data_IF_592629063304
#
_entry.id   IF_592629063304
#
_cell.length_a   1.000
_cell.length_b   1.000
_cell.length_c   1.000
_cell.angle_alpha   90.00
_cell.angle_beta   90.00
_cell.angle_gamma   90.00
#
_symmetry.space_group_name_H-M   'P 1'
#
loop_
_entity.id
_entity.type
_entity.pdbx_description
1 polymer ?
#
# COMPACT_ATOMS: atom_id res chain seq x y z
N UNK A 1 -3.50 -11.19 25.20
CA UNK A 1 -3.71 -12.47 25.60
C UNK A 1 -4.89 -12.70 24.77
N UNK A 2 -4.11 -13.47 23.44
CA UNK A 2 -5.42 -13.99 21.95
C UNK A 2 -6.33 -15.25 22.72
N UNK A 3 -7.02 -15.13 22.94
CA UNK A 3 -8.45 -16.37 23.59
C UNK A 3 -8.77 -16.81 22.33
N UNK A 4 -8.47 -18.57 22.07
CA UNK A 4 -9.00 -19.13 21.07
C UNK A 4 -10.29 -19.38 21.70
N UNK A 5 -11.18 -19.25 20.96
CA UNK A 5 -12.59 -19.13 21.33
C UNK A 5 -13.33 -20.33 20.33
N UNK A 6 -13.45 -21.39 20.86
CA UNK A 6 -14.62 -21.87 19.47
C UNK A 6 -16.06 -22.09 20.40
N UNK A 7 -16.66 -21.50 19.02
CA UNK A 7 -18.26 -21.86 19.52
C UNK A 7 -18.89 -22.66 18.65
N UNK A 8 -19.05 -24.21 19.41
CA UNK A 8 -19.82 -25.00 18.90
C UNK A 8 -21.11 -24.84 19.05
N UNK A 9 -21.95 -25.10 18.34
CA UNK A 9 -23.86 -25.28 18.87
C UNK A 9 -24.15 -26.39 20.08
N UNK A 10 -23.40 -27.11 20.60
CA UNK A 10 -22.86 -27.98 21.68
C UNK A 10 -21.72 -27.61 22.33
N UNK A 11 -21.73 -27.52 23.74
CA UNK A 11 -20.55 -27.78 24.78
C UNK A 11 -19.60 -26.11 24.93
N UNK A 12 -19.67 -25.82 26.34
CA UNK A 12 -18.85 -25.13 26.64
C UNK A 12 -17.63 -25.98 27.37
N UNK A 13 -16.05 -25.75 26.82
CA UNK A 13 -14.82 -26.54 27.43
C UNK A 13 -13.88 -25.72 26.42
N UNK A 14 -13.34 -24.97 27.61
CA UNK A 14 -11.60 -24.30 26.71
C UNK A 14 -10.99 -25.73 27.21
N UNK A 15 -10.25 -26.12 26.06
CA UNK A 15 -9.05 -27.00 25.77
C UNK A 15 -7.96 -26.99 25.07
N UNK A 16 -6.82 -26.27 25.70
CA UNK A 16 -5.65 -26.41 25.00
C UNK A 16 -5.65 -27.65 24.08
N UNK A 17 -5.79 -28.15 23.05
CA UNK A 17 -5.52 -29.59 22.27
C UNK A 17 -4.75 -29.22 21.09
N UNK A 18 -4.04 -30.08 20.82
CA UNK A 18 -2.94 -30.54 19.51
C UNK A 18 -3.71 -29.97 18.26
N UNK A 19 -2.76 -30.04 17.36
CA UNK A 19 -3.47 -29.13 15.94
C UNK A 19 -4.38 -30.40 15.31
N UNK A 20 -3.70 -31.82 15.78
CA UNK A 20 -4.53 -33.37 15.00
C UNK A 20 -6.06 -32.96 15.62
N UNK A 21 -6.20 -32.75 16.75
CA UNK A 21 -7.61 -33.12 17.25
C UNK A 21 -8.46 -31.83 16.93
N UNK A 22 -8.07 -30.60 16.36
CA UNK A 22 -8.67 -29.96 15.36
C UNK A 22 -9.62 -30.00 14.17
N UNK A 23 -8.37 -30.33 13.76
CA UNK A 23 -8.87 -31.37 12.07
C UNK A 23 -9.52 -32.16 12.25
N UNK A 24 -9.73 -33.31 13.16
CA UNK A 24 -11.08 -34.33 13.31
C UNK A 24 -12.65 -33.45 13.91
N UNK A 25 -12.53 -32.51 14.66
CA UNK A 25 -13.62 -32.03 14.60
C UNK A 25 -14.43 -30.84 13.85
N UNK A 26 -13.39 -30.16 13.22
CA UNK A 26 -13.63 -29.28 11.98
C UNK A 26 -14.15 -30.30 10.90
N UNK A 27 -13.90 -31.43 10.24
CA UNK A 27 -14.60 -32.64 9.39
C UNK A 27 -16.07 -32.95 9.84
N UNK A 28 -16.45 -32.88 11.04
CA UNK A 28 -17.95 -33.31 11.59
C UNK A 28 -18.37 -32.05 12.26
N UNK A 29 -18.51 -30.68 12.23
CA UNK A 29 -18.53 -29.68 13.01
C UNK A 29 -19.24 -28.76 11.76
N UNK A 30 -19.08 -28.97 10.75
CA UNK A 30 -19.77 -27.87 9.30
C UNK A 30 -18.45 -26.85 9.22
N UNK A 31 -19.07 -25.41 8.79
CA UNK A 31 -17.87 -24.41 8.77
C UNK A 31 -17.36 -23.97 10.37
N UNK A 32 -16.25 -23.36 10.37
CA UNK A 32 -15.62 -22.88 11.32
C UNK A 32 -15.45 -21.06 11.61
N UNK A 33 -15.64 -20.94 12.72
CA UNK A 33 -15.60 -19.17 13.43
C UNK A 33 -14.49 -18.78 13.76
N UNK A 34 -13.77 -17.71 13.65
CA UNK A 34 -12.72 -17.31 13.95
C UNK A 34 -12.79 -15.65 14.24
N UNK A 35 -12.81 -15.36 15.33
CA UNK A 35 -13.37 -14.04 15.57
C UNK A 35 -11.77 -13.30 16.11
N UNK A 36 -11.56 -11.76 15.18
CA UNK A 36 -10.81 -11.08 15.46
C UNK A 36 -11.08 -9.57 15.64
N UNK A 37 -11.29 -9.34 16.86
CA UNK A 37 -11.74 -7.97 16.65
C UNK A 37 -13.36 -8.09 16.93
N UNK A 38 -14.11 -6.86 16.40
CA UNK A 38 -15.33 -6.76 15.50
C UNK A 38 -15.85 -7.65 14.54
N UNK A 39 -14.42 -8.69 13.90
CA UNK A 39 -15.01 -9.92 12.71
C UNK A 39 -14.84 -10.81 13.05
N UNK A 40 -16.04 -11.70 12.36
CA UNK A 40 -16.20 -13.11 12.48
C UNK A 40 -15.61 -13.44 11.29
N UNK A 41 -14.91 -14.58 11.14
CA UNK A 41 -14.43 -15.43 9.94
C UNK A 41 -14.98 -16.10 9.94
N UNK A 42 -15.74 -16.97 8.40
CA UNK A 42 -16.14 -18.54 8.51
C UNK A 42 -15.84 -18.92 7.55
N UNK A 43 -14.71 -19.79 7.88
CA UNK A 43 -13.85 -20.88 7.17
C UNK A 43 -14.39 -22.06 6.59
N UNK A 44 -14.63 -22.32 5.05
CA UNK A 44 -15.37 -23.60 4.92
C UNK A 44 -14.75 -24.87 5.69
N UNK A 45 -15.31 -25.82 5.95
CA UNK A 45 -15.29 -27.28 6.59
C UNK A 45 -14.01 -27.84 5.41
N UNK A 46 -14.28 -27.27 4.05
CA UNK A 46 -13.64 -27.65 2.73
C UNK A 46 -11.80 -27.35 3.03
N UNK A 47 -11.48 -26.35 3.96
CA UNK A 47 -10.50 -25.75 4.59
C UNK A 47 -9.85 -26.43 5.70
N UNK A 48 -10.11 -27.38 6.38
CA UNK A 48 -9.80 -27.91 7.02
C UNK A 48 -8.58 -28.21 7.46
N UNK A 49 -7.56 -28.54 6.32
CA UNK A 49 -6.26 -28.71 6.23
C UNK A 49 -5.76 -27.83 5.93
N UNK A 50 -5.51 -26.50 6.03
CA UNK A 50 -5.40 -25.02 5.66
C UNK A 50 -5.46 -24.11 7.01
N UNK A 51 -6.54 -24.48 7.93
CA UNK A 51 -6.84 -23.71 8.58
C UNK A 51 -5.87 -22.58 9.72
N UNK A 52 -4.66 -23.43 9.78
CA UNK A 52 -3.63 -22.60 10.94
C UNK A 52 -3.13 -21.61 9.71
N UNK A 53 -2.60 -21.99 8.38
CA UNK A 53 -2.30 -20.96 7.64
C UNK A 53 -3.08 -19.92 7.61
N UNK A 54 -5.03 -20.18 7.12
CA UNK A 54 -5.88 -18.86 6.92
C UNK A 54 -5.78 -18.06 8.32
N UNK A 55 -5.71 -18.83 9.56
CA UNK A 55 -5.47 -17.80 10.58
C UNK A 55 -4.40 -17.39 10.93
N UNK A 56 -3.18 -17.64 10.61
CA UNK A 56 -2.00 -17.03 10.26
C UNK A 56 -1.91 -15.47 9.61
N UNK A 57 -2.52 -15.93 8.18
CA UNK A 57 -2.92 -14.90 7.21
C UNK A 57 -3.68 -13.56 7.83
N UNK A 58 -5.27 -14.21 8.48
CA UNK A 58 -6.39 -13.43 9.48
C UNK A 58 -6.08 -12.31 10.18
N UNK A 59 -4.68 -13.64 11.20
CA UNK A 59 -3.84 -12.71 12.54
C UNK A 59 -3.04 -11.24 11.49
N UNK A 60 -2.20 -11.45 10.58
CA UNK A 60 -1.80 -10.78 9.85
C UNK A 60 -2.17 -9.69 8.87
N UNK A 61 -3.78 -9.84 8.60
CA UNK A 61 -4.63 -8.93 8.19
C UNK A 61 -4.35 -8.90 6.69
N UNK A 62 -3.97 -10.06 5.89
CA UNK A 62 -4.05 -10.67 4.89
C UNK A 62 -5.52 -10.96 3.68
N UNK A 63 -5.63 -11.48 2.81
CA UNK A 63 -6.74 -11.91 2.20
C UNK A 63 -6.76 -13.14 1.81
N UNK A 64 -7.93 -14.06 2.70
CA UNK A 64 -8.11 -15.36 2.87
C UNK A 64 -9.40 -15.60 1.55
N UNK A 65 -9.66 -14.82 0.82
CA UNK A 65 -10.70 -15.10 -0.30
C UNK A 65 -10.37 -16.21 -1.19
N UNK A 66 -9.25 -16.16 -1.22
CA UNK A 66 -9.06 -17.72 -2.25
C UNK A 66 -9.25 -18.88 -1.73
N UNK A 67 -9.26 -18.87 0.40
CA UNK A 67 -9.96 -19.90 0.77
C UNK A 67 -11.42 -19.93 0.97
N UNK A 68 -11.98 -19.18 0.31
CA UNK A 68 -13.46 -19.06 0.42
C UNK A 68 -13.97 -18.45 1.80
N UNK A 69 -13.43 -18.05 2.46
CA UNK A 69 -13.65 -17.84 4.02
C UNK A 69 -14.62 -16.52 3.81
N UNK A 70 -15.43 -16.15 4.20
CA UNK A 70 -17.02 -15.59 4.63
C UNK A 70 -16.33 -14.71 5.61
N UNK A 71 -16.55 -13.52 5.37
CA UNK A 71 -16.02 -12.40 7.07
C UNK A 71 -17.61 -11.53 7.35
N UNK A 72 -17.82 -11.28 8.43
CA UNK A 72 -18.67 -10.97 9.04
C UNK A 72 -18.50 -10.09 10.11
N UNK A 73 -18.82 -8.62 9.86
CA UNK A 73 -18.92 -7.99 11.15
C UNK A 73 -20.13 -7.75 12.56
N UNK A 74 -19.24 -7.98 13.28
CA UNK A 74 -20.56 -7.91 14.25
C UNK A 74 -20.87 -6.20 14.87
N UNK A 75 -22.18 -6.09 14.23
CA UNK A 75 -22.36 -4.46 14.32
C UNK A 75 -22.63 -4.13 15.71
N UNK A 76 -21.80 -3.12 15.70
CA UNK A 76 -22.29 -2.96 17.44
C UNK A 76 -23.61 -1.34 17.31
N UNK A 77 -24.62 -1.76 18.04
CA UNK A 77 -25.80 -0.91 17.78
C UNK A 77 -25.76 0.62 17.20
N UNK A 78 -26.39 1.09 15.81
CA UNK A 78 -27.18 1.98 15.26
C UNK A 78 -25.99 3.49 15.50
N UNK A 79 -25.88 4.14 14.33
CA UNK A 79 -26.31 5.56 14.19
C UNK A 79 -26.58 5.85 13.03
N UNK A 80 -27.87 6.66 12.81
CA UNK A 80 -28.45 6.88 12.25
C UNK A 80 -28.25 8.37 11.35
N UNK A 81 -28.21 8.56 10.46
CA UNK A 81 -28.66 9.72 9.42
C UNK A 81 -28.35 9.52 7.92
N UNK A 82 -29.19 8.65 7.20
CA UNK A 82 -29.30 10.14 6.19
C UNK A 82 -28.57 10.93 5.04
N UNK A 83 -28.64 10.32 3.97
CA UNK A 83 -27.90 11.24 2.54
C UNK A 83 -26.72 10.09 2.16
N UNK A 84 -26.46 9.40 0.95
CA UNK A 84 -25.76 8.36 0.65
C UNK A 84 -24.93 10.15 -0.25
N UNK A 85 -24.30 10.90 0.32
CA UNK A 85 -23.35 11.64 0.02
C UNK A 85 -21.85 11.23 -0.31
N UNK A 86 -21.82 10.82 -1.69
CA UNK A 86 -20.26 10.25 -2.05
C UNK A 86 -19.38 11.89 -1.53
N UNK A 87 -19.02 11.70 -0.36
CA UNK A 87 -18.22 12.63 0.26
C UNK A 87 -16.64 12.19 0.17
N UNK A 88 -15.78 12.70 -1.37
CA UNK A 88 -15.32 13.61 -1.49
C UNK A 88 -14.33 13.50 -0.01
N UNK A 89 -13.22 13.29 0.63
CA UNK A 89 -12.32 14.18 1.82
C UNK A 89 -11.30 13.86 1.84
N UNK A 90 -9.87 14.13 2.70
CA UNK A 90 -8.91 14.03 3.01
C UNK A 90 -8.52 12.73 3.15
N UNK A 91 -7.19 12.20 2.24
CA UNK A 91 -6.90 10.89 2.37
C UNK A 91 -6.39 10.86 4.26
N UNK A 92 -6.71 9.39 4.41
CA UNK A 92 -6.59 8.80 5.99
C UNK A 92 -5.58 7.43 5.74
N UNK A 93 -3.93 7.56 5.97
CA UNK A 93 -3.58 6.06 6.04
C UNK A 93 -4.13 5.14 7.02
N UNK A 94 -4.64 4.23 7.07
CA UNK A 94 -4.45 2.96 7.98
C UNK A 94 -3.47 1.80 8.22
N UNK A 95 -3.00 1.75 6.98
CA UNK A 95 -1.54 0.74 7.05
C UNK A 95 -0.84 1.25 5.90
N UNK A 96 0.21 0.55 6.39
CA UNK A 96 1.91 1.37 5.79
C UNK A 96 2.34 0.18 5.69
N UNK A 97 3.23 0.28 4.62
CA UNK A 97 4.46 -0.67 4.10
C UNK A 97 5.54 0.13 4.33
N UNK A 98 6.95 -0.61 4.29
CA UNK A 98 8.14 0.49 4.22
C UNK A 98 9.26 -0.70 3.26
N UNK A 99 9.45 -0.39 2.18
CA UNK A 99 10.96 -0.84 1.49
C UNK A 99 11.89 0.10 1.99
N UNK A 100 13.28 -0.81 2.23
CA UNK A 100 14.60 -0.05 2.95
C UNK A 100 15.72 -0.51 1.65
N UNK A 101 16.25 0.61 1.62
CA UNK A 101 17.73 -0.25 0.59
C UNK A 101 17.26 -0.96 -0.56
N UNK A 102 16.31 -0.45 -1.23
CA UNK A 102 15.31 -1.23 -2.75
C UNK A 102 17.15 -1.52 -3.80
N UNK A 103 17.89 -0.99 -3.34
CA UNK A 103 18.98 -1.23 -4.57
C UNK A 103 20.49 -0.89 -3.65
N UNK A 104 21.04 -2.10 -4.11
CA UNK A 104 22.50 -1.41 -4.09
C UNK A 104 22.76 -0.36 -4.79
N UNK A 105 23.80 0.78 -5.00
CA UNK A 105 24.82 1.66 -5.52
C UNK A 105 25.27 0.80 -6.97
N UNK A 106 24.92 1.70 -7.99
CA UNK A 106 25.41 1.19 -9.30
C UNK A 106 23.99 0.78 -10.05
N UNK A 107 23.22 -0.29 -9.07
CA UNK A 107 22.29 -1.23 -9.08
C UNK A 107 20.73 -0.53 -9.48
N UNK A 108 20.59 -1.07 -10.92
CA UNK A 108 18.95 -1.09 -11.32
C UNK A 108 18.25 -1.83 -10.43
N UNK A 109 17.12 -0.88 -10.00
CA UNK A 109 15.44 -1.41 -9.44
C UNK A 109 14.28 -1.28 -10.05
N UNK A 110 13.67 -1.96 -9.59
CA UNK A 110 12.08 -1.79 -10.04
C UNK A 110 11.06 -2.13 -8.48
N UNK A 111 10.76 -1.06 -8.46
CA UNK A 111 9.93 -1.26 -7.67
C UNK A 111 8.45 -0.98 -7.62
N UNK A 112 7.41 -1.64 -6.74
CA UNK A 112 5.91 -1.44 -6.61
C UNK A 112 5.59 -1.57 -5.33
N UNK A 113 5.19 -0.70 -5.46
CA UNK A 113 3.75 -0.67 -3.68
C UNK A 113 3.26 -2.33 -3.63
N UNK A 114 2.98 -3.28 -3.03
CA UNK A 114 2.07 -3.95 -2.31
C UNK A 114 0.99 -3.91 -2.66
N UNK A 115 -0.06 -4.81 -2.28
CA UNK A 115 -1.36 -4.78 -2.89
C UNK A 115 -2.46 -3.22 -2.43
N UNK A 116 -3.13 -2.97 -3.14
CA UNK A 116 -4.15 -1.54 -2.99
C UNK A 116 -2.88 -0.74 -2.37
N UNK A 117 -2.02 -0.84 -2.23
CA UNK A 117 -1.34 0.49 -1.64
C UNK A 117 -0.82 1.46 -2.64
N UNK A 118 -0.14 2.61 -2.43
CA UNK A 118 0.50 3.74 -3.31
C UNK A 118 1.58 4.48 -2.93
N UNK A 119 2.51 4.79 -3.13
CA UNK A 119 3.49 5.66 -3.30
C UNK A 119 3.25 6.99 -1.86
N UNK A 120 3.60 7.06 -0.99
CA UNK A 120 3.54 8.02 0.32
C UNK A 120 4.80 8.93 0.67
N UNK A 121 6.14 8.09 0.30
CA UNK A 121 7.23 8.86 0.95
C UNK A 121 8.63 8.20 0.12
N UNK A 122 9.25 8.92 -0.88
CA UNK A 122 10.81 8.31 -1.18
C UNK A 122 11.47 8.71 -0.30
N UNK A 123 12.95 8.28 0.18
CA UNK A 123 13.56 8.75 0.71
C UNK A 123 15.06 8.31 0.30
N UNK A 124 16.07 8.45 -0.19
CA UNK A 124 17.44 8.39 -0.42
C UNK A 124 18.34 9.09 0.43
N UNK A 125 19.45 8.04 0.24
CA UNK A 125 21.01 8.05 0.99
C UNK A 125 21.71 8.13 -0.49
N UNK A 126 22.72 9.13 -0.30
CA UNK A 126 23.61 9.34 -1.57
C UNK A 126 25.03 8.48 -0.87
N UNK A 127 26.10 8.36 -1.14
CA UNK A 127 27.35 8.05 -1.00
C UNK A 127 28.45 8.54 -2.37
N UNK A 128 29.47 9.46 -2.11
CA UNK A 128 30.02 10.32 -2.83
C UNK A 128 31.25 9.09 -3.89
N UNK A 129 31.49 8.09 -3.40
CA UNK A 129 32.48 7.14 -3.80
C UNK A 129 31.49 6.56 -4.67
N UNK A 130 30.60 5.96 -5.06
CA UNK A 130 30.13 6.00 -5.91
C UNK A 130 28.79 6.66 -6.70
N UNK A 131 29.04 8.26 -5.98
CA UNK A 131 28.29 9.27 -7.19
C UNK A 131 26.61 8.67 -7.35
N UNK A 132 25.99 7.70 -6.59
CA UNK A 132 25.27 7.65 -6.47
C UNK A 132 24.46 7.46 -5.37
N UNK A 133 22.50 6.88 -5.40
CA UNK A 133 21.45 7.33 -4.52
C UNK A 133 21.05 5.42 -4.65
N UNK A 134 21.42 4.88 -3.51
CA UNK A 134 20.19 4.12 -3.17
C UNK A 134 18.76 4.81 -2.40
N UNK A 135 17.37 3.97 -2.89
CA UNK A 135 16.51 4.45 -2.10
C UNK A 135 15.82 3.37 -1.44
N UNK A 136 14.46 4.39 -1.05
CA UNK A 136 13.53 3.43 0.25
C UNK A 136 12.75 4.15 -0.58
N UNK A 137 11.53 3.61 0.25
CA UNK A 137 9.66 3.52 -0.58
C UNK A 137 8.83 3.53 0.71
N UNK A 138 8.31 4.57 0.90
CA UNK A 138 7.02 3.96 2.06
C UNK A 138 5.57 3.72 1.43
N UNK A 139 4.56 3.03 1.64
CA UNK A 139 3.62 2.32 0.71
C UNK A 139 2.27 3.07 1.64
N UNK A 140 1.45 3.26 1.46
CA UNK A 140 0.13 2.95 1.96
C UNK A 140 -1.27 2.93 1.96
N UNK A 141 -2.15 2.03 2.35
CA UNK A 141 -3.12 1.89 2.33
C UNK A 141 -4.36 3.07 2.61
N UNK A 142 -4.89 3.52 1.68
CA UNK A 142 -5.94 4.75 2.30
C UNK A 142 -7.31 4.74 2.56
N UNK A 143 -7.68 5.45 3.14
CA UNK A 143 -9.38 5.61 3.62
C UNK A 143 -9.66 7.40 2.71
N UNK A 144 -10.85 7.50 2.78
CA UNK A 144 -11.15 8.14 3.01
C UNK A 144 -12.10 9.08 4.23
N UNK A 145 -11.88 10.50 4.66
CA UNK A 145 -12.08 10.89 6.26
C UNK A 145 -13.94 10.45 5.87
N UNK A 146 -15.10 9.94 5.77
CA UNK A 146 -15.73 8.94 5.13
C UNK A 146 -15.55 7.88 5.46
N UNK A 147 -14.57 7.01 5.89
CA UNK A 147 -14.02 5.88 6.19
C UNK A 147 -14.24 4.63 5.34
N UNK A 148 -14.07 4.86 3.97
CA UNK A 148 -14.76 3.86 2.62
C UNK A 148 -12.46 3.83 2.46
N UNK A 149 -12.57 2.49 1.98
CA UNK A 149 -11.48 2.06 1.50
C UNK A 149 -11.16 2.67 0.35
N UNK A 150 -10.11 2.95 0.24
CA UNK A 150 -9.18 3.16 -1.20
C UNK A 150 -8.74 2.18 -2.03
N UNK A 151 -9.17 1.37 -3.04
CA UNK A 151 -8.28 0.63 -3.79
C UNK A 151 -7.77 0.66 -4.86
N UNK A 152 -6.98 -0.09 -5.49
CA UNK A 152 -5.62 0.72 -6.30
C UNK A 152 -6.96 -0.25 -7.43
N UNK A 153 -6.52 0.54 -8.51
CA UNK A 153 -6.97 0.00 -9.50
C UNK A 153 -5.44 -0.48 -10.85
N UNK A 154 -5.71 -0.72 -12.23
CA UNK A 154 -4.68 -1.33 -12.63
C UNK A 154 -3.09 -0.65 -12.78
N UNK A 155 -2.42 -1.31 -12.39
CA UNK A 155 -1.25 -0.44 -12.40
C UNK A 155 -0.59 -0.69 -13.92
N UNK A 156 0.09 0.49 -14.35
CA UNK A 156 0.35 0.73 -15.91
C UNK A 156 2.28 1.94 -15.64
N UNK A 157 2.93 1.06 -16.39
CA UNK A 157 4.49 1.65 -16.39
C UNK A 157 4.28 3.13 -17.68
N UNK A 158 5.13 3.86 -17.38
CA UNK A 158 5.39 4.75 -18.04
C UNK A 158 6.55 3.94 -18.84
N UNK A 159 7.30 4.75 -20.20
CA UNK A 159 8.92 4.81 -20.57
C UNK A 159 9.77 5.81 -20.24
N UNK A 160 11.04 5.12 -20.23
CA UNK A 160 11.56 6.90 -19.48
C UNK A 160 11.44 7.98 -19.55
N UNK A 161 10.99 8.76 -17.98
CA UNK A 161 10.46 10.00 -18.02
C UNK A 161 11.85 11.05 -18.73
N UNK A 162 12.91 10.39 -18.30
CA UNK A 162 14.09 11.22 -18.91
C UNK A 162 14.80 10.41 -19.40
N UNK A 163 15.99 11.03 -20.06
CA UNK A 163 17.17 10.62 -20.43
C UNK A 163 18.41 11.09 -19.15
N UNK A 164 19.71 10.28 -19.01
CA UNK A 164 20.70 10.52 -18.26
C UNK A 164 20.74 12.12 -18.70
N UNK A 165 21.66 12.93 -17.46
CA UNK A 165 22.26 14.26 -17.17
C UNK A 165 20.64 15.32 -17.36
N UNK A 166 19.89 14.36 -18.41
CA UNK A 166 18.68 15.43 -18.34
C UNK A 166 17.44 15.75 -17.58
N UNK A 167 17.11 16.49 -17.26
CA UNK A 167 15.61 16.83 -16.07
C UNK A 167 14.46 15.85 -16.46
N UNK A 168 14.02 15.07 -15.40
CA UNK A 168 12.91 14.36 -14.73
C UNK A 168 11.63 15.24 -14.52
N UNK A 169 10.46 15.22 -15.04
CA UNK A 169 9.14 15.80 -15.01
C UNK A 169 7.72 14.91 -14.88
N UNK A 170 8.01 14.56 -14.06
CA UNK A 170 6.89 12.86 -14.50
C UNK A 170 5.40 13.62 -13.10
N UNK A 171 4.45 13.41 -13.98
CA UNK A 171 3.17 13.43 -13.23
C UNK A 171 2.54 12.06 -13.36
N UNK A 172 1.74 11.47 -12.79
CA UNK A 172 0.52 10.81 -13.60
C UNK A 172 -0.70 11.19 -13.58
N UNK A 173 -1.37 10.76 -14.90
CA UNK A 173 -2.66 11.16 -15.51
C UNK A 173 -3.66 11.49 -14.41
N UNK A 174 -4.68 11.86 -14.62
CA UNK A 174 -5.15 12.66 -14.23
C UNK A 174 -6.52 11.06 -13.57
N UNK A 175 -6.32 11.53 -12.35
CA UNK A 175 -7.11 11.08 -11.38
C UNK A 175 -6.61 9.40 -11.05
N UNK A 176 -5.15 9.67 -11.52
CA UNK A 176 -3.95 8.06 -10.94
C UNK A 176 -2.43 8.73 -10.15
N UNK A 177 -2.27 7.59 -9.26
CA UNK A 177 -1.21 7.93 -8.28
C UNK A 177 -0.02 7.25 -8.45
N UNK A 178 0.72 7.56 -7.94
CA UNK A 178 2.26 6.84 -7.91
C UNK A 178 2.29 5.42 -7.07
N UNK A 179 2.33 4.42 -8.11
CA UNK A 179 2.72 2.87 -6.96
C UNK A 179 3.86 2.15 -7.57
N UNK A 180 4.87 3.08 -8.24
CA UNK A 180 5.95 2.00 -8.58
C UNK A 180 7.25 3.48 -8.97
N UNK A 181 8.42 2.77 -9.06
CA UNK A 181 9.59 4.09 -9.37
C UNK A 181 10.43 2.59 -9.77
N UNK A 182 11.20 2.80 -11.22
CA UNK A 182 12.46 2.31 -11.67
C UNK A 182 13.64 3.11 -12.13
N UNK A 183 14.49 3.11 -11.60
CA UNK A 183 15.44 3.32 -11.90
C UNK A 183 16.65 2.81 -12.86
N UNK A 184 17.50 2.92 -13.29
CA UNK A 184 18.88 2.54 -13.48
C UNK A 184 20.22 3.48 -13.70
N UNK A 185 21.56 3.47 -13.41
CA UNK A 185 22.29 4.18 -12.95
C UNK A 185 23.24 3.96 -14.24
N UNK A 186 24.48 5.10 -14.43
CA UNK A 186 24.90 4.73 -15.58
C UNK A 186 26.55 5.94 -15.41
N UNK A 187 27.67 4.76 -15.00
CA UNK A 187 29.13 5.58 -14.57
C UNK A 187 29.53 6.51 -15.46
N UNK A 188 29.22 6.50 -16.35
CA UNK A 188 29.39 7.95 -16.70
C UNK A 188 29.08 8.98 -17.03
N UNK A 189 27.72 9.18 -16.90
CA UNK A 189 27.09 10.37 -16.33
C UNK A 189 27.07 10.51 -14.87
N UNK A 190 27.38 9.32 -14.39
CA UNK A 190 26.90 8.98 -12.46
C UNK A 190 25.47 9.68 -12.46
N UNK A 191 24.76 9.27 -13.29
CA UNK A 191 23.23 9.85 -12.95
C UNK A 191 22.49 8.33 -13.31
N UNK A 192 21.00 8.66 -12.74
CA UNK A 192 19.65 8.14 -12.86
C UNK A 192 19.10 8.54 -14.04
N UNK A 193 18.29 7.53 -14.68
CA UNK A 193 17.26 7.69 -15.37
C UNK A 193 15.77 6.99 -14.90
N UNK A 194 14.72 7.68 -15.11
CA UNK A 194 13.66 6.55 -14.32
C UNK A 194 12.54 6.37 -15.30
N UNK A 195 11.56 5.84 -14.57
CA UNK A 195 10.35 5.12 -15.20
C UNK A 195 9.23 4.83 -14.14
N UNK A 196 7.80 5.08 -14.08
CA UNK A 196 7.18 5.71 -13.07
C UNK A 196 5.80 4.35 -13.87
N UNK A 197 4.96 4.04 -12.26
CA UNK A 197 4.08 3.03 -12.51
C UNK A 197 3.24 3.58 -11.94
N UNK A 198 1.86 4.06 -12.48
CA UNK A 198 0.65 4.76 -11.94
C UNK A 198 -0.80 3.57 -11.65
N UNK A 199 -1.60 4.43 -11.29
CA UNK A 199 -2.73 3.90 -10.51
C UNK A 199 -3.87 4.72 -10.47
N UNK A 200 -4.94 3.89 -10.77
CA UNK A 200 -6.07 5.20 -10.13
C UNK A 200 -6.56 4.63 -8.66
N UNK A 201 -6.93 5.40 -8.04
CA UNK A 201 -7.53 5.25 -6.73
C UNK A 201 -9.09 5.27 -6.80
N UNK A 202 -9.42 4.30 -6.28
CA UNK A 202 -11.19 3.63 -6.31
C UNK A 202 -11.88 3.84 -4.82
N UNK A 203 -12.58 3.76 -4.74
CA UNK A 203 -13.79 3.96 -3.54
C UNK A 203 -14.92 2.79 -3.60
N UNK A 204 -14.91 1.97 -2.57
CA UNK A 204 -15.18 0.79 -2.80
C UNK A 204 -14.47 -0.19 -3.53
N UNK A 205 -15.15 -1.66 -3.58
CA UNK A 205 -14.71 -2.58 -4.14
C UNK A 205 -13.57 -2.42 -5.27
N UNK A 206 -12.77 -3.31 -5.78
CA UNK A 206 -11.81 -2.60 -7.27
C UNK A 206 -12.22 -1.91 -8.19
N UNK A 207 -13.66 -2.47 -8.71
CA UNK A 207 -14.56 -1.69 -9.53
C UNK A 207 -15.40 -0.38 -9.27
N UNK A 208 -15.12 0.50 -7.95
CA UNK A 208 -15.54 1.32 -7.79
C UNK A 208 -15.55 2.86 -8.45
N UNK A 209 -16.14 4.11 -7.81
CA UNK A 209 -15.83 5.08 -8.15
C UNK A 209 -14.55 5.21 -7.99
N UNK A 210 -13.67 6.13 -9.06
CA UNK A 210 -12.77 6.46 -9.02
C UNK A 210 -12.05 7.72 -8.77
N UNK A 211 -11.63 8.25 -8.01
CA UNK A 211 -11.24 9.29 -7.27
C UNK A 211 -10.02 10.24 -8.42
N UNK A 212 -10.45 11.51 -8.21
CA UNK A 212 -9.18 12.50 -8.52
C UNK A 212 -8.55 12.85 -7.68
N UNK A 213 -7.40 13.41 -7.79
CA UNK A 213 -6.13 13.94 -6.15
C UNK A 213 -6.37 15.31 -6.33
N UNK A 214 -6.83 15.68 -5.57
CA UNK A 214 -7.00 17.09 -4.70
C UNK A 214 -6.03 17.53 -3.67
N UNK A 215 -5.83 19.08 -3.56
CA UNK A 215 -4.80 19.70 -2.87
C UNK A 215 -3.39 19.29 -2.68
N UNK A 216 -3.16 19.37 -4.17
CA UNK A 216 -1.67 18.61 -4.09
C UNK A 216 -0.73 19.93 -3.80
N UNK A 217 0.58 19.36 -3.08
CA UNK A 217 1.36 20.03 -2.40
C UNK A 217 2.95 19.59 -2.90
N UNK A 218 4.00 20.55 -3.03
CA UNK A 218 5.41 20.20 -4.01
C UNK A 218 6.38 19.92 -2.74
N UNK A 219 7.62 18.64 -2.09
CA UNK A 219 7.82 18.62 -1.18
C UNK A 219 9.85 18.66 -1.77
N UNK A 220 10.30 19.20 -1.59
CA UNK A 220 11.64 19.70 -1.77
C UNK A 220 11.83 21.10 -2.77
N UNK A 221 13.12 21.17 -3.40
CA UNK A 221 14.20 20.34 -4.01
C UNK A 221 14.74 19.72 -2.73
N UNK A 222 15.35 18.81 -2.77
CA UNK A 222 15.86 17.28 -1.74
C UNK A 222 17.68 18.45 -1.94
N UNK A 223 18.07 18.49 -0.68
CA UNK A 223 19.57 18.64 -0.46
C UNK A 223 20.30 17.77 -1.41
N UNK A 224 21.80 18.13 -2.21
CA UNK A 224 22.74 17.58 -3.06
C UNK A 224 23.59 16.61 -1.72
N UNK A 225 24.13 15.91 -1.87
CA UNK A 225 25.11 14.80 -1.27
C UNK A 225 24.91 14.41 0.06
N UNK A 226 23.50 14.22 0.34
CA UNK A 226 22.64 14.43 1.73
C UNK A 226 21.55 13.56 1.65
N UNK A 227 21.64 12.32 2.40
CA UNK A 227 20.35 12.08 2.77
C UNK A 227 18.97 12.66 2.57
N UNK A 228 17.97 12.28 2.29
CA UNK A 228 16.73 13.23 2.18
C UNK A 228 15.68 12.13 2.00
N UNK A 229 14.39 13.11 2.37
CA UNK A 229 12.83 12.35 2.78
C UNK A 229 12.12 13.18 2.42
N UNK A 230 11.20 12.95 1.31
CA UNK A 230 10.21 13.77 0.64
C UNK A 230 8.93 12.71 0.68
N UNK A 231 7.86 13.43 0.67
CA UNK A 231 6.47 13.79 0.71
C UNK A 231 5.94 13.51 1.92
N UNK A 232 5.01 12.55 2.24
CA UNK A 232 4.06 13.08 2.87
C UNK A 232 3.11 11.69 4.00
N UNK A 233 3.06 12.32 5.39
CA UNK A 233 2.21 10.99 6.27
C UNK A 233 1.20 10.74 6.15
N UNK A 234 0.37 11.45 5.51
CA UNK A 234 -0.94 11.72 5.07
C UNK A 234 -1.53 11.37 3.40
N UNK A 235 -0.36 11.53 2.41
CA UNK A 235 -1.02 12.08 1.35
C UNK A 235 -0.48 11.13 0.21
N UNK A 236 -0.93 10.93 -1.10
CA UNK A 236 -0.02 9.89 -2.25
C UNK A 236 0.39 10.93 -2.94
N UNK A 237 1.41 10.02 -3.22
CA UNK A 237 2.43 10.78 -4.64
C UNK A 237 1.58 10.31 -5.65
N UNK A 238 1.43 11.79 -6.38
CA UNK A 238 1.46 11.97 -8.17
C UNK A 238 2.45 12.12 -8.85
N UNK A 239 3.80 12.81 -8.52
CA UNK A 239 4.57 13.41 -9.54
C UNK A 239 6.22 13.17 -8.78
N UNK A 240 6.99 13.31 -9.45
CA UNK A 240 8.12 13.79 -9.34
C UNK A 240 9.00 14.42 -10.36
N UNK A 241 10.13 15.32 -9.71
CA UNK A 241 10.43 16.33 -10.95
C UNK A 241 12.08 16.50 -9.90
N UNK A 242 12.79 16.04 -10.99
CA UNK A 242 14.54 16.70 -10.57
C UNK A 242 15.16 17.04 -11.62
N UNK A 243 16.80 17.55 -11.19
CA UNK A 243 17.36 18.45 -12.36
C UNK A 243 18.98 17.70 -11.18
N UNK A 244 19.40 17.00 -12.65
CA UNK A 244 21.13 16.71 -12.28
C UNK A 244 22.01 18.14 -12.18
N UNK A 245 23.09 17.82 -11.24
CA UNK A 245 23.70 18.64 -10.83
C UNK A 245 24.98 18.51 -11.05
N UNK A 246 25.98 18.36 -12.20
CA UNK A 246 27.55 17.87 -12.95
C UNK A 246 28.15 18.30 -11.48
N UNK A 247 28.23 19.22 -10.97
CA UNK A 247 29.46 19.27 -10.06
C UNK A 247 29.24 18.20 -8.77
N UNK A 248 28.13 17.76 -8.53
CA UNK A 248 27.61 17.08 -7.50
C UNK A 248 27.56 15.82 -7.87
N UNK A 249 27.63 15.26 -8.97
CA UNK A 249 27.39 13.84 -9.75
C UNK A 249 25.91 13.78 -9.04
N UNK A 250 25.18 14.26 -8.83
CA UNK A 250 23.58 14.32 -8.03
C UNK A 250 22.48 15.13 -8.13
N UNK A 251 21.41 14.60 -7.71
CA UNK A 251 19.96 15.35 -7.83
C UNK A 251 19.58 16.00 -7.14
N UNK A 252 18.64 17.01 -7.47
CA UNK A 252 17.90 17.70 -6.48
C UNK A 252 16.59 17.05 -6.95
N UNK A 253 15.57 16.65 -5.81
CA UNK A 253 14.26 15.90 -7.07
C UNK A 253 12.95 16.76 -6.01
N UNK A 254 12.65 17.20 -6.01
CA UNK A 254 11.10 17.23 -5.80
C UNK A 254 10.18 16.56 -5.77
N UNK A 255 9.35 16.42 -5.11
CA UNK A 255 8.15 15.31 -5.21
C UNK A 255 6.55 16.09 -5.17
N UNK A 256 5.47 15.61 -5.81
CA UNK A 256 4.37 16.05 -5.14
C UNK A 256 3.09 14.89 -4.60
N UNK A 257 2.69 15.46 -4.47
CA UNK A 257 1.73 14.58 -3.55
C UNK A 257 -0.03 15.15 -3.19
N UNK A 258 -0.55 14.55 -3.05
CA UNK A 258 -1.87 14.72 -2.72
C UNK A 258 -2.78 14.47 -1.27
N UNK A 259 -3.29 15.61 -0.43
CA UNK A 259 -4.07 15.46 0.87
C UNK A 259 -5.39 14.63 0.90
N UNK A 260 -5.98 14.78 -0.23
CA UNK A 260 -7.36 14.41 -0.75
C UNK A 260 -7.48 13.65 -2.35
N UNK A 261 -8.78 13.26 -2.11
CA UNK A 261 -9.39 12.06 -3.40
C UNK A 261 -10.84 12.32 -3.46
N UNK A 262 -11.30 12.75 -4.80
CA UNK A 262 -13.06 13.00 -4.68
C UNK A 262 -13.33 12.41 -6.12
N UNK A 263 -14.70 12.16 -6.06
CA UNK A 263 -15.53 11.82 -6.87
C UNK A 263 -16.20 12.48 -7.41
N UNK A 264 -15.72 12.63 -9.22
CA UNK A 264 -15.53 14.14 -10.10
C UNK A 264 -17.08 14.31 -10.21
N UNK A 265 -17.97 13.95 -9.18
CA UNK A 265 -19.66 14.63 -9.53
C UNK A 265 -20.20 15.39 -8.19
#
# INVERSE_FOLDING_TARGET
MNTKLLFSAAMISAVLTSSFAFSKELQSAGDMEYKLGNKVYKIPSSQAANVDKIIELIDSNNDVSEFGVNTFELESAQVSSSSFNIQSGNLVVFSGYSATDVNAFDATFRFTCPSNMFLQRVSSYHENWAEDRRFSFECAKFKTASGSKVYRGRVSWSGYANEFDHALNYTCRYGEFLVGVYAEHENWAEDRRFKFACAAMNEGSAYGTQLEAEQCLEDGPSSLDRPWDLGSSRGALVGMKSEHVNWAEDRKTTVTYCLSANSGW
#
